data_IF_372439067993
#
_entry.id   IF_372439067993
#
_cell.length_a   1.000
_cell.length_b   1.000
_cell.length_c   1.000
_cell.angle_alpha   90.00
_cell.angle_beta   90.00
_cell.angle_gamma   90.00
#
_symmetry.space_group_name_H-M   'P 1'
#
loop_
_entity.id
_entity.type
_entity.pdbx_description
1 polymer ?
#
# COMPACT_ATOMS: atom_id res chain seq x y z
N UNK A 1 0.87 -5.62 4.26
CA UNK A 1 0.15 -4.50 3.33
C UNK A 1 0.13 -3.19 3.65
N UNK A 2 -0.76 -3.08 4.59
CA UNK A 2 -1.21 -1.20 4.79
C UNK A 2 -0.01 -0.48 4.79
N UNK A 3 1.69 -0.75 5.12
CA UNK A 3 2.67 -0.03 5.52
C UNK A 3 3.24 0.43 4.18
N UNK A 4 3.04 -0.44 3.11
CA UNK A 4 3.46 -0.33 1.63
C UNK A 4 2.87 0.80 1.03
N UNK A 5 1.57 0.73 1.00
CA UNK A 5 0.51 1.16 0.45
C UNK A 5 0.83 2.59 1.00
N UNK A 6 0.71 2.71 2.18
CA UNK A 6 0.96 4.41 3.11
C UNK A 6 2.56 4.97 2.76
N UNK A 7 3.50 4.40 2.47
CA UNK A 7 4.76 4.28 2.36
C UNK A 7 4.82 5.03 1.00
N UNK A 8 4.38 4.50 -0.01
CA UNK A 8 3.53 4.55 -1.41
C UNK A 8 3.12 6.01 -1.68
N UNK A 9 1.94 5.91 -1.14
CA UNK A 9 0.98 7.41 -0.82
C UNK A 9 1.92 8.67 -0.19
N UNK A 10 2.65 8.43 0.58
CA UNK A 10 3.51 9.35 1.44
C UNK A 10 4.65 9.30 0.26
N UNK A 11 5.37 8.89 -0.45
CA UNK A 11 6.03 8.84 -1.60
C UNK A 11 6.01 9.92 -2.71
N UNK A 12 4.01 9.32 -3.31
CA UNK A 12 4.13 10.21 -4.06
C UNK A 12 3.10 11.59 -3.98
N UNK A 13 3.51 12.22 -2.34
CA UNK A 13 2.41 13.55 -2.19
C UNK A 13 1.10 12.92 -2.54
N UNK A 14 0.66 12.20 -2.48
CA UNK A 14 -0.89 12.47 -2.54
C UNK A 14 -1.70 12.36 -1.43
N UNK A 15 -2.51 12.54 -0.84
CA UNK A 15 -3.10 12.82 0.01
C UNK A 15 -4.22 11.22 -0.19
N UNK A 16 -4.10 11.05 1.61
CA UNK A 16 -4.78 9.72 1.56
C UNK A 16 -6.31 10.30 1.59
N UNK A 17 -7.44 11.55 1.42
CA UNK A 17 -8.61 11.81 1.33
C UNK A 17 -8.94 11.15 -0.20
N UNK A 18 -7.56 12.01 -0.92
CA UNK A 18 -7.94 11.82 -2.35
C UNK A 18 -7.68 9.98 -2.85
N UNK A 19 -6.95 9.44 -2.38
CA UNK A 19 -6.84 7.22 -2.44
C UNK A 19 -8.23 7.18 -2.42
N UNK A 20 -8.75 7.61 -0.95
CA UNK A 20 -9.76 6.99 -0.83
C UNK A 20 -10.88 7.24 -1.46
N UNK A 21 -11.16 8.64 -1.92
CA UNK A 21 -12.19 9.03 -2.33
C UNK A 21 -12.28 8.34 -4.00
N UNK A 22 -10.71 8.17 -4.53
CA UNK A 22 -10.68 7.52 -6.17
C UNK A 22 -10.98 5.85 -5.52
N UNK A 23 -10.49 5.34 -4.71
CA UNK A 23 -10.94 3.87 -4.42
C UNK A 23 -12.30 3.67 -3.98
N UNK A 24 -13.57 4.43 -4.25
CA UNK A 24 -14.80 4.34 -3.66
C UNK A 24 -14.76 3.70 -2.60
N UNK A 25 -13.38 4.19 -1.29
CA UNK A 25 -13.41 3.52 0.13
C UNK A 25 -14.00 4.98 1.13
N UNK A 26 -14.45 4.44 2.01
CA UNK A 26 -15.35 5.84 3.11
C UNK A 26 -14.10 6.30 4.01
N UNK A 27 -13.98 7.27 3.73
CA UNK A 27 -12.87 7.77 4.61
C UNK A 27 -11.95 7.74 5.83
N UNK A 28 -13.38 7.22 6.40
CA UNK A 28 -12.62 6.46 8.02
C UNK A 28 -12.64 5.37 8.10
N UNK A 29 -13.21 4.32 6.77
CA UNK A 29 -12.78 3.11 7.18
C UNK A 29 -11.15 3.15 5.79
N UNK A 30 -10.84 3.82 5.02
CA UNK A 30 -9.75 3.62 4.63
C UNK A 30 -8.17 4.31 5.65
N UNK A 31 -9.34 5.38 6.39
CA UNK A 31 -7.85 5.34 7.60
C UNK A 31 -7.39 4.02 8.64
N UNK A 32 -8.40 3.63 8.47
CA UNK A 32 -8.44 2.41 9.48
C UNK A 32 -7.87 1.43 8.96
N UNK A 33 -8.14 1.10 7.66
CA UNK A 33 -7.43 0.43 6.44
C UNK A 33 -5.75 0.31 6.33
N UNK A 34 -5.29 2.01 6.23
CA UNK A 34 -4.07 1.89 6.08
C UNK A 34 -3.29 2.37 7.43
N UNK A 35 -3.75 2.59 8.32
CA UNK A 35 -3.20 2.26 9.68
C UNK A 35 -2.74 0.72 10.43
N UNK A 36 -3.88 -0.36 9.72
CA UNK A 36 -3.87 -1.49 9.88
C UNK A 36 -4.40 -1.98 11.42
N UNK A 37 -5.59 -1.04 11.56
CA UNK A 37 -6.52 -0.92 12.76
C UNK A 37 -8.02 -2.14 11.88
N UNK A 38 -8.20 -2.20 11.27
CA UNK A 38 -8.41 -3.47 10.03
C UNK A 38 -8.18 -3.67 9.11
N UNK A 39 -8.45 -5.30 8.99
CA UNK A 39 -8.40 -5.70 8.11
C UNK A 39 -8.26 -5.71 6.66
N UNK A 40 -7.64 -5.06 5.69
CA UNK A 40 -7.56 -5.27 4.06
C UNK A 40 -7.84 -6.11 3.21
N UNK A 41 -9.54 -5.79 2.77
CA UNK A 41 -9.49 -6.83 2.08
C UNK A 41 -9.39 -7.41 0.57
N UNK A 42 -9.43 -8.31 -0.23
CA UNK A 42 -8.20 -8.29 -1.43
C UNK A 42 -9.09 -7.43 -2.37
N UNK A 43 -10.26 -7.50 -2.39
CA UNK A 43 -10.86 -6.31 -3.53
C UNK A 43 -10.61 -5.00 -3.01
N UNK A 44 -10.92 -4.98 -1.78
CA UNK A 44 -10.59 -3.09 -1.43
C UNK A 44 -8.86 -2.71 -1.31
N UNK A 45 -7.92 -3.85 -1.53
CA UNK A 45 -6.58 -3.73 -1.97
C UNK A 45 -6.49 -3.32 -3.52
N UNK A 46 -7.09 -4.42 -4.52
CA UNK A 46 -7.71 -3.90 -5.69
C UNK A 46 -7.55 -2.70 -5.96
N UNK A 47 -8.87 -2.20 -5.46
CA UNK A 47 -9.67 -0.49 -5.90
C UNK A 47 -8.43 0.36 -5.64
N UNK A 48 -7.91 0.00 -4.12
CA UNK A 48 -6.92 1.29 -3.97
C UNK A 48 -5.81 0.71 -4.65
N UNK A 49 -5.40 -0.37 -5.56
CA UNK A 49 -4.03 -0.45 -6.25
C UNK A 49 -4.36 0.59 -7.74
N UNK A 50 -5.70 -0.09 -8.17
CA UNK A 50 -5.60 0.02 -9.76
C UNK A 50 -6.69 1.24 -10.01
N UNK A 51 -7.54 1.56 -8.71
CA UNK A 51 -8.07 3.07 -9.11
C UNK A 51 -7.31 4.68 -8.38
N UNK A 52 -6.94 3.99 -7.11
CA UNK A 52 -5.81 5.33 -6.62
C UNK A 52 -4.95 5.60 -6.77
N UNK A 53 -3.95 4.66 -7.08
CA UNK A 53 -2.63 4.15 -6.86
C UNK A 53 -2.01 4.09 -8.50
N UNK A 54 -2.86 3.81 -9.75
CA UNK A 54 -2.41 3.17 -10.71
C UNK A 54 -1.43 2.78 -11.46
N UNK A 55 -0.99 1.45 -10.21
CA UNK A 55 -0.11 0.18 -9.91
C UNK A 55 -0.74 -0.73 -9.93
N UNK A 56 -0.35 -1.68 -10.80
CA UNK A 56 -0.42 -3.24 -10.30
C UNK A 56 -0.94 -3.29 -8.60
N UNK A 57 -1.69 -4.64 -8.60
CA UNK A 57 -1.42 -5.01 -7.35
C UNK A 57 -0.24 -5.78 -7.10
N UNK A 58 0.36 -6.82 -7.96
CA UNK A 58 1.70 -7.61 -8.24
C UNK A 58 2.90 -6.77 -7.55
N UNK A 59 2.77 -4.95 -7.79
CA UNK A 59 3.59 -4.09 -7.35
C UNK A 59 4.58 -4.25 -6.21
N UNK A 60 3.53 -4.41 -5.13
CA UNK A 60 3.82 -4.42 -3.68
C UNK A 60 4.43 -5.89 -2.89
N UNK A 61 4.01 -6.97 -4.03
CA UNK A 61 4.49 -8.22 -3.72
C UNK A 61 5.68 -8.53 -4.03
N UNK A 62 6.22 -8.00 -5.11
CA UNK A 62 7.20 -7.93 -6.02
C UNK A 62 8.34 -6.88 -4.95
N UNK A 63 8.30 -5.86 -4.55
CA UNK A 63 9.08 -4.56 -3.68
C UNK A 63 9.13 -5.45 -2.38
N UNK A 64 7.99 -6.11 -2.02
CA UNK A 64 8.42 -6.74 -0.47
C UNK A 64 9.24 -8.11 -1.12
N UNK A 65 9.52 -8.57 -1.97
CA UNK A 65 10.47 -9.60 -2.49
C UNK A 65 11.54 -8.97 -2.39
N UNK A 66 12.10 -7.92 -3.65
CA UNK A 66 13.27 -7.21 -4.05
C UNK A 66 13.93 -6.66 -2.27
N UNK A 67 13.19 -6.47 -1.37
CA UNK A 67 13.52 -5.95 0.19
C UNK A 67 14.50 -6.53 0.82
N UNK A 68 13.58 -7.92 0.87
CA UNK A 68 14.19 -9.09 1.84
C UNK A 68 15.20 -9.66 1.28
N UNK A 69 15.48 -9.41 0.00
CA UNK A 69 16.64 -10.03 -0.72
C UNK A 69 17.88 -9.35 -0.65
N UNK A 70 17.41 -7.76 -0.50
CA UNK A 70 18.77 -6.70 0.02
C UNK A 70 19.45 -7.22 1.51
N UNK A 71 18.86 -7.67 2.35
CA UNK A 71 19.12 -7.68 3.81
C UNK A 71 19.74 -9.16 3.84
N UNK A 72 20.15 -10.54 3.21
CA UNK A 72 20.75 -11.30 3.05
C UNK A 72 21.76 -11.17 2.46
N UNK A 73 22.16 -10.10 1.24
CA UNK A 73 23.17 -9.99 1.06
C UNK A 73 24.27 -8.90 2.32
N UNK A 74 23.81 -8.44 3.03
CA UNK A 74 24.90 -7.81 3.93
C UNK A 74 25.96 -8.87 5.09
N UNK A 75 26.52 -9.60 4.23
CA UNK A 75 27.60 -10.39 5.42
C UNK A 75 28.26 -9.54 6.25
N UNK A 76 28.23 -10.05 7.72
CA UNK A 76 28.92 -8.98 8.77
C UNK A 76 30.31 -9.34 8.38
N UNK A 77 30.54 -8.32 8.26
CA UNK A 77 32.45 -7.62 8.67
C UNK A 77 33.02 -8.00 9.79
#
# INVERSE_FOLDING_TARGET
MHNLIRAYVKKKGLKFNYVADKAGIERKKFYRLINGQTTLTLEEYERICRLSLEVSPAYFFENKFLETKNETNKKPA
#
